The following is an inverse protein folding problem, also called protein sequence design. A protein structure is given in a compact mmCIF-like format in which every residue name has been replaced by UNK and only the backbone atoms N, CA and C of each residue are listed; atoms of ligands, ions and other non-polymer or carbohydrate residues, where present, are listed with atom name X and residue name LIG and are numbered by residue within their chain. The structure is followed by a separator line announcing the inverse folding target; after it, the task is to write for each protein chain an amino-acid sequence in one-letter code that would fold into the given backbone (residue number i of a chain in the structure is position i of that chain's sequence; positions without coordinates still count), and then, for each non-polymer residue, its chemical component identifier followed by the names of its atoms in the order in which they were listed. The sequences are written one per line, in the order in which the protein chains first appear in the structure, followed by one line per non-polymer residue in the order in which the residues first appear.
data_IF_104698721348
#
_entry.id   IF_104698721348
#
_cell.length_a   1.000
_cell.length_b   1.000
_cell.length_c   1.000
_cell.angle_alpha   90.00
_cell.angle_beta   90.00
_cell.angle_gamma   90.00
#
_symmetry.space_group_name_H-M   'P 1'
#
loop_
_entity.id
_entity.type
_entity.pdbx_description
1 polymer ?
#
# COMPACT_ATOMS: atom_id res chain seq x y z
N UNK A 1 -3.81 15.50 -23.11
CA UNK A 1 -2.98 15.54 -22.06
C UNK A 1 -1.56 15.60 -22.44
N UNK A 2 -0.80 16.61 -21.83
CA UNK A 2 1.02 16.47 -22.37
C UNK A 2 2.03 15.30 -21.98
N UNK A 3 2.63 14.60 -22.76
CA UNK A 3 3.38 13.37 -22.15
C UNK A 3 3.98 14.03 -21.05
N UNK A 4 4.49 14.94 -20.86
CA UNK A 4 4.69 15.57 -19.28
C UNK A 4 3.98 14.96 -17.86
N UNK A 5 2.63 15.34 -18.39
CA UNK A 5 1.67 15.01 -17.30
C UNK A 5 1.42 13.84 -17.35
N UNK A 6 1.25 13.04 -18.50
CA UNK A 6 1.35 11.68 -18.13
C UNK A 6 2.15 10.53 -17.27
N UNK A 7 3.70 10.88 -17.69
CA UNK A 7 4.71 10.21 -17.87
C UNK A 7 4.49 9.72 -15.98
N UNK A 8 3.87 10.85 -14.91
CA UNK A 8 3.79 9.82 -13.46
C UNK A 8 2.55 9.14 -13.54
N UNK A 9 1.06 9.37 -14.48
CA UNK A 9 0.67 7.83 -14.92
C UNK A 9 1.12 6.96 -15.29
N UNK A 10 1.84 6.78 -15.78
CA UNK A 10 2.52 5.69 -16.58
C UNK A 10 3.41 5.06 -15.50
N UNK A 11 3.79 5.37 -15.10
CA UNK A 11 4.85 4.84 -14.06
C UNK A 11 3.49 4.39 -12.98
N UNK A 12 2.57 4.73 -12.33
CA UNK A 12 1.82 4.32 -11.72
C UNK A 12 0.75 3.04 -12.23
N UNK A 13 0.49 2.91 -14.22
CA UNK A 13 0.01 2.04 -14.72
C UNK A 13 0.51 0.58 -14.61
N UNK A 14 2.50 0.83 -14.81
CA UNK A 14 3.59 -0.36 -15.17
C UNK A 14 3.30 -1.00 -13.71
N UNK A 15 3.11 -0.40 -12.34
CA UNK A 15 2.78 -0.67 -11.44
C UNK A 15 2.14 -1.34 -11.33
N UNK A 16 1.19 -1.45 -11.38
CA UNK A 16 -0.26 -1.89 -10.86
C UNK A 16 -0.37 -3.15 -11.88
N UNK A 17 0.27 -3.52 -13.12
CA UNK A 17 0.43 -4.35 -14.10
C UNK A 17 1.22 -5.20 -13.46
N UNK A 18 2.27 -4.85 -13.03
CA UNK A 18 3.31 -6.18 -12.43
C UNK A 18 2.83 -6.02 -11.42
N UNK A 19 1.88 -5.76 -10.02
CA UNK A 19 1.56 -6.02 -9.06
C UNK A 19 0.44 -7.24 -9.30
N UNK A 20 -0.49 -7.01 -11.00
CA UNK A 20 -1.54 -7.84 -11.23
C UNK A 20 -1.17 -9.30 -11.73
N UNK A 21 0.52 -9.37 -12.02
CA UNK A 21 0.61 -10.13 -12.78
C UNK A 21 1.71 -11.05 -11.47
N UNK A 22 2.03 -10.39 -10.61
CA UNK A 22 2.70 -10.88 -8.97
C UNK A 22 1.64 -11.29 -8.86
N UNK A 23 0.16 -11.08 -9.04
CA UNK A 23 -0.75 -11.41 -7.52
C UNK A 23 -0.80 -10.24 -6.18
N UNK A 24 -0.45 -10.06 -6.51
CA UNK A 24 -0.86 -8.84 -5.28
C UNK A 24 -1.69 -7.70 -5.60
N UNK A 25 -2.47 -7.68 -6.87
CA UNK A 25 -3.50 -7.51 -6.74
C UNK A 25 -4.31 -8.05 -7.71
N UNK A 26 -5.78 -7.99 -8.09
CA UNK A 26 -6.46 -8.68 -8.09
C UNK A 26 -7.76 -7.82 -8.98
N UNK A 27 -8.35 -8.75 -9.92
CA UNK A 27 -9.90 -8.05 -10.25
C UNK A 27 -10.67 -8.72 -9.37
N UNK A 28 -11.53 -7.46 -8.89
CA UNK A 28 -12.78 -8.16 -8.37
C UNK A 28 -14.02 -7.23 -9.01
N UNK A 29 -15.66 -7.83 -8.80
CA UNK A 29 -16.47 -7.88 -9.47
C UNK A 29 -16.97 -6.22 -8.86
N UNK A 30 -17.37 -5.25 -9.52
CA UNK A 30 -17.79 -3.64 -9.64
C UNK A 30 -19.63 -4.23 -9.54
N UNK A 31 -19.85 -3.93 -8.04
CA UNK A 31 -21.87 -4.62 -8.30
C UNK A 31 -22.42 -3.03 -7.56
N UNK A 32 -21.34 -1.82 -6.84
CA UNK A 32 -22.38 -0.53 -6.74
C UNK A 32 -21.28 0.10 -7.37
N UNK A 33 -21.64 1.30 -8.27
CA UNK A 33 -21.25 2.45 -8.32
C UNK A 33 -21.03 3.76 -6.86
N UNK A 34 -21.81 3.79 -6.06
CA UNK A 34 -21.76 4.58 -5.19
C UNK A 34 -20.99 3.96 -3.77
N UNK A 35 -20.52 2.97 -4.04
CA UNK A 35 -19.62 1.84 -2.87
C UNK A 35 -18.35 1.81 -3.39
N UNK A 36 -18.53 1.52 -4.75
CA UNK A 36 -16.81 0.98 -5.44
C UNK A 36 -16.38 2.32 -6.43
N UNK A 37 -16.69 3.00 -6.38
CA UNK A 37 -16.56 4.37 -7.40
C UNK A 37 -15.49 4.89 -6.48
N UNK A 38 -14.50 4.77 -6.03
CA UNK A 38 -14.06 5.61 -5.03
C UNK A 38 -12.25 6.66 -5.48
N UNK A 39 -12.36 7.74 -5.48
CA UNK A 39 -10.99 8.32 -5.40
C UNK A 39 -9.58 8.13 -5.27
N UNK A 40 -9.05 7.99 -6.31
CA UNK A 40 -7.55 7.26 -6.40
C UNK A 40 -7.72 6.11 -6.38
N UNK A 41 -8.88 5.07 -6.77
CA UNK A 41 -8.51 3.67 -7.18
C UNK A 41 -8.35 3.09 -8.60
N UNK A 42 -8.30 2.14 -8.87
CA UNK A 42 -7.96 1.65 -10.23
C UNK A 42 -8.73 0.58 -10.51
N UNK A 43 -9.46 1.33 -12.15
CA UNK A 43 -10.23 0.35 -12.70
C UNK A 43 -9.74 -0.13 -13.77
N UNK A 44 -10.70 -1.61 -14.30
CA UNK A 44 -10.77 -2.15 -15.59
C UNK A 44 -11.86 -1.27 -15.95
N UNK A 45 -12.12 -1.15 -17.30
CA UNK A 45 -12.96 -0.60 -18.49
C UNK A 45 -12.94 -0.69 -19.65
N UNK A 46 -13.83 -1.87 -20.07
CA UNK A 46 -13.67 -1.99 -21.95
C UNK A 46 -11.88 -2.61 -22.20
N UNK A 47 -11.04 -3.42 -21.02
CA UNK A 47 -9.89 -3.52 -21.30
C UNK A 47 -8.72 -3.13 -20.79
N UNK A 48 -9.32 -1.67 -21.02
CA UNK A 48 -7.97 -0.39 -20.42
C UNK A 48 -7.93 0.10 -18.97
N UNK A 49 -7.03 -0.52 -18.60
CA UNK A 49 -6.61 0.52 -16.86
C UNK A 49 -7.16 1.77 -17.26
N UNK A 50 -8.02 3.06 -16.09
CA UNK A 50 -8.26 3.42 -16.04
C UNK A 50 -8.03 3.93 -13.74
N UNK A 51 -7.35 5.38 -14.12
CA UNK A 51 -7.01 5.49 -12.81
C UNK A 51 -8.04 6.80 -12.29
N UNK A 52 -8.75 6.59 -11.09
CA UNK A 52 -9.82 7.57 -10.96
C UNK A 52 -8.99 8.74 -9.81
N UNK A 53 -8.76 9.84 -10.32
CA UNK A 53 -7.92 10.99 -9.84
C UNK A 53 -8.79 11.80 -9.23
N UNK A 54 -9.69 12.12 -9.44
CA UNK A 54 -10.97 13.38 -9.15
C UNK A 54 -12.16 13.04 -8.84
N UNK A 55 -13.19 12.61 -7.92
CA UNK A 55 -14.32 12.69 -7.92
C UNK A 55 -14.77 13.87 -6.88
N UNK A 56 -15.68 14.71 -7.80
CA UNK A 56 -16.52 15.95 -7.21
C UNK A 56 -17.83 15.31 -7.10
N UNK A 57 -18.32 14.03 -6.88
CA UNK A 57 -19.67 13.74 -7.06
C UNK A 57 -19.88 13.90 -5.16
N UNK A 58 -21.51 14.72 -5.57
CA UNK A 58 -22.05 15.10 -4.45
C UNK A 58 -23.38 14.58 -4.49
N UNK A 59 -23.79 14.52 -3.16
CA UNK A 59 -24.95 13.56 -2.61
C UNK A 59 -26.04 14.63 -3.52
N UNK A 60 -26.72 14.50 -4.54
CA UNK A 60 -27.87 15.53 -4.73
C UNK A 60 -29.49 15.07 -4.33
N UNK A 61 -29.94 15.63 -3.89
CA UNK A 61 -31.24 15.36 -3.81
C UNK A 61 -32.29 15.48 -5.02
N UNK A 62 -32.54 14.27 -5.30
CA UNK A 62 -33.59 14.87 -7.28
C UNK A 62 -34.86 14.13 -6.52
N UNK A 63 -35.85 14.97 -6.37
CA UNK A 63 -37.56 14.68 -6.96
C UNK A 63 -37.81 14.50 -8.22
N UNK A 64 -37.92 13.12 -7.97
CA UNK A 64 -38.81 12.47 -9.14
C UNK A 64 -39.79 12.18 -9.04
N UNK A 65 -40.58 12.11 -10.18
CA UNK A 65 -42.31 11.73 -10.40
C UNK A 65 -42.85 10.61 -9.64
N UNK A 66 -41.43 9.20 -9.03
CA UNK A 66 -41.49 8.18 -8.10
C UNK A 66 -41.25 8.26 -6.70
N UNK A 67 -40.89 9.61 -6.14
CA UNK A 67 -40.52 9.60 -5.04
C UNK A 67 -39.21 10.39 -5.00
N UNK A 68 -38.37 10.71 -3.63
CA UNK A 68 -36.94 11.19 -3.79
C UNK A 68 -36.48 10.05 -3.43
N UNK A 69 -35.05 10.46 -4.19
CA UNK A 69 -33.91 9.33 -4.06
C UNK A 69 -32.55 10.81 -4.51
N UNK A 70 -32.07 10.40 -2.95
CA UNK A 70 -30.74 10.93 -2.80
C UNK A 70 -29.77 10.21 -3.86
N UNK A 71 -28.88 10.88 -4.25
CA UNK A 71 -28.30 10.22 -5.77
C UNK A 71 -26.77 11.05 -5.60
N UNK A 72 -25.65 10.56 -6.02
CA UNK A 72 -24.87 10.85 -6.07
C UNK A 72 -24.45 11.27 -7.58
N UNK A 73 -24.39 12.90 -7.68
CA UNK A 73 -23.99 13.43 -9.25
C UNK A 73 -22.68 14.06 -8.95
N UNK A 74 -21.72 14.20 -10.22
CA UNK A 74 -20.40 15.27 -10.29
C UNK A 74 -19.58 14.81 -11.06
N UNK A 75 -18.96 15.45 -11.72
CA UNK A 75 -18.02 15.09 -12.68
C UNK A 75 -16.56 14.81 -11.89
N UNK A 76 -16.19 13.12 -12.73
CA UNK A 76 -14.91 12.64 -12.40
C UNK A 76 -13.62 13.25 -12.80
N UNK A 77 -12.70 13.31 -13.46
CA UNK A 77 -11.65 13.10 -13.83
C UNK A 77 -10.68 11.88 -13.75
N UNK A 78 -10.85 11.17 -15.31
CA UNK A 78 -9.79 9.90 -15.07
C UNK A 78 -9.46 9.82 -16.23
N UNK A 79 -7.90 9.11 -16.03
CA UNK A 79 -7.20 8.88 -16.61
C UNK A 79 -7.36 7.59 -17.14
N UNK A 80 -6.87 7.21 -18.47
CA UNK A 80 -6.48 5.97 -18.96
C UNK A 80 -5.08 5.63 -19.54
N UNK A 81 -4.80 4.33 -19.32
CA UNK A 81 -3.37 3.50 -19.31
C UNK A 81 -2.82 4.07 -20.97
N UNK A 82 -3.77 4.49 -21.94
CA UNK A 82 -3.40 4.92 -23.00
C UNK A 82 -3.19 6.72 -23.01
N UNK A 83 -3.10 7.25 -22.09
CA UNK A 83 -2.77 8.67 -22.11
C UNK A 83 -4.23 9.56 -22.33
N UNK A 84 -5.42 8.69 -22.30
CA UNK A 84 -7.00 9.47 -22.57
C UNK A 84 -6.95 10.03 -20.69
N UNK A 85 -7.28 11.42 -21.06
CA UNK A 85 -8.06 11.92 -19.93
C UNK A 85 -9.06 12.33 -20.25
N UNK A 86 -10.45 12.00 -19.47
CA UNK A 86 -12.15 12.09 -19.76
C UNK A 86 -12.61 12.39 -18.10
N UNK A 87 -12.97 13.75 -18.24
CA UNK A 87 -14.18 13.83 -17.59
C UNK A 87 -15.24 14.01 -17.46
N UNK A 88 -15.39 12.30 -17.39
CA UNK A 88 -17.08 11.84 -17.37
C UNK A 88 -17.87 12.16 -16.57
N UNK A 89 -19.13 11.56 -15.81
CA UNK A 89 -19.90 11.97 -15.19
C UNK A 89 -19.65 10.71 -14.44
N UNK A 90 -20.26 10.73 -12.82
CA UNK A 90 -19.68 10.19 -12.04
C UNK A 90 -20.60 8.45 -12.18
N UNK A 91 -21.59 8.71 -12.47
CA UNK A 91 -22.91 7.44 -12.89
C UNK A 91 -22.40 7.06 -14.37
N UNK A 92 -21.70 7.93 -15.41
CA UNK A 92 -21.65 7.50 -16.56
C UNK A 92 -20.20 6.65 -16.74
N UNK A 93 -19.23 7.15 -15.68
CA UNK A 93 -17.85 6.20 -15.18
C UNK A 93 -18.59 4.67 -14.60
N UNK A 94 -19.50 4.82 -13.79
CA UNK A 94 -20.25 3.47 -12.80
C UNK A 94 -20.70 2.78 -13.87
N UNK A 95 -21.68 3.11 -15.27
CA UNK A 95 -22.37 2.36 -15.70
C UNK A 95 -21.57 1.67 -16.50
N UNK A 96 -20.11 2.29 -17.27
CA UNK A 96 -19.22 1.73 -17.72
C UNK A 96 -18.45 0.44 -17.46
N UNK A 97 -18.05 0.73 -15.98
CA UNK A 97 -17.59 0.07 -15.18
C UNK A 97 -18.19 -1.65 -14.85
N UNK A 98 -19.67 -0.81 -14.70
CA UNK A 98 -20.97 -1.96 -14.28
C UNK A 98 -21.10 -2.86 -15.58
N UNK A 99 -20.92 -2.79 -16.43
CA UNK A 99 -21.16 -3.16 -17.81
C UNK A 99 -20.44 -4.24 -18.40
N UNK A 100 -19.07 -3.72 -18.70
CA UNK A 100 -17.69 -4.87 -18.94
C UNK A 100 -16.42 -4.19 -18.12
N UNK A 101 -16.60 -4.27 -16.88
CA UNK A 101 -15.68 -3.20 -16.11
C UNK A 101 -15.43 -4.29 -15.32
N UNK A 102 -14.53 -4.09 -14.04
CA UNK A 102 -13.65 -4.54 -12.82
C UNK A 102 -13.42 -3.65 -12.08
N UNK A 103 -13.03 -3.37 -10.69
CA UNK A 103 -12.39 -3.05 -9.93
C UNK A 103 -11.01 -3.69 -9.46
N UNK A 104 -10.26 -3.19 -9.67
CA UNK A 104 -8.41 -3.39 -9.13
C UNK A 104 -8.83 -2.99 -7.41
N UNK A 105 -8.40 -4.42 -7.02
CA UNK A 105 -7.99 -4.54 -5.65
C UNK A 105 -6.83 -3.49 -5.41
N UNK A 106 -6.91 -3.22 -4.27
CA UNK A 106 -5.53 -2.73 -3.09
C UNK A 106 -4.54 -3.80 -3.11
N UNK A 107 -3.41 -3.24 -2.70
CA UNK A 107 -1.94 -4.45 -1.93
C UNK A 107 -2.57 -4.55 -0.44
N UNK A 108 -1.77 -5.03 -0.12
CA UNK A 108 -2.67 -5.75 1.36
C UNK A 108 -1.24 -4.90 2.12
N UNK A 109 -0.48 -3.81 1.68
CA UNK A 109 0.16 -2.61 2.42
C UNK A 109 -0.35 -1.56 2.19
N UNK A 110 -1.11 -1.37 0.76
CA UNK A 110 -2.07 -0.53 0.83
C UNK A 110 -3.05 -0.37 1.35
N UNK A 111 -3.80 -1.15 2.01
CA UNK A 111 -5.05 -1.54 2.93
C UNK A 111 -4.18 -1.71 3.82
N UNK A 112 -2.94 -1.59 4.59
CA UNK A 112 -2.58 -1.59 6.24
C UNK A 112 -2.42 -0.50 6.43
N UNK A 113 -1.66 0.36 4.94
CA UNK A 113 -1.29 2.01 5.41
C UNK A 113 -2.72 2.86 5.21
N UNK A 114 -3.63 2.35 4.94
CA UNK A 114 -4.73 3.20 5.01
C UNK A 114 -5.16 3.18 6.36
N UNK A 115 -5.56 1.68 7.33
CA UNK A 115 -5.80 1.40 8.28
C UNK A 115 -5.06 2.47 9.37
N UNK A 116 -3.94 2.27 9.40
CA UNK A 116 -2.87 3.17 10.10
C UNK A 116 -3.48 4.68 10.24
N UNK A 117 -3.42 4.82 8.93
CA UNK A 117 -4.11 6.56 8.82
C UNK A 117 -5.30 6.86 8.96
N UNK A 118 -6.15 5.70 9.35
CA UNK A 118 -7.83 5.80 10.01
C UNK A 118 -8.33 5.46 11.65
N UNK A 119 -6.71 4.88 11.59
CA UNK A 119 -6.87 4.57 13.45
C UNK A 119 -6.08 6.01 14.13
N UNK A 120 -5.61 7.21 12.82
CA UNK A 120 -5.23 8.28 13.92
C UNK A 120 -3.67 7.83 14.29
N UNK A 121 -2.71 6.47 13.66
CA UNK A 121 -1.53 6.33 14.29
C UNK A 121 -0.56 7.00 12.96
N UNK A 122 -0.87 7.75 12.15
CA UNK A 122 0.20 8.25 10.95
C UNK A 122 -0.46 9.57 10.11
N UNK A 123 0.17 10.00 9.83
CA UNK A 123 -0.33 11.43 9.09
C UNK A 123 -0.51 10.97 7.43
N UNK A 124 -0.96 12.00 6.84
CA UNK A 124 -0.64 11.78 5.26
C UNK A 124 0.51 12.89 5.09
N UNK A 125 1.57 13.32 6.40
CA UNK A 125 2.35 13.69 6.04
C UNK A 125 3.58 13.16 6.38
N UNK A 126 3.39 11.57 6.86
CA UNK A 126 4.15 11.27 7.45
C UNK A 126 5.05 10.00 6.92
N UNK A 127 6.01 10.60 5.91
CA UNK A 127 6.77 9.56 5.64
C UNK A 127 7.14 8.22 5.94
N UNK A 128 6.79 6.72 5.29
CA UNK A 128 7.21 5.49 5.89
C UNK A 128 8.76 5.27 6.15
N UNK A 129 9.50 5.57 7.00
CA UNK A 129 10.91 5.41 7.03
C UNK A 129 11.36 4.07 6.88
N UNK A 130 10.45 3.16 7.17
CA UNK A 130 11.13 1.38 7.07
C UNK A 130 10.38 0.67 8.64
N UNK A 131 11.31 -0.32 9.05
CA UNK A 131 10.86 -1.31 9.99
C UNK A 131 12.07 -1.11 10.90
N UNK A 132 11.64 -1.30 11.89
CA UNK A 132 12.16 -2.08 13.08
C UNK A 132 12.04 -3.52 13.49
N UNK A 133 12.71 -3.90 13.45
CA UNK A 133 12.72 -6.00 13.47
C UNK A 133 13.71 -6.28 14.93
N UNK A 134 13.22 -7.06 15.31
CA UNK A 134 14.08 -7.90 16.68
C UNK A 134 13.64 -9.31 16.64
N UNK A 135 15.33 -10.06 16.01
CA UNK A 135 15.08 -11.74 15.73
C UNK A 135 15.85 -12.07 16.61
N UNK A 136 15.65 -13.69 16.71
CA UNK A 136 16.39 -14.47 17.65
C UNK A 136 16.84 -15.82 16.77
N UNK A 137 18.28 -15.62 17.08
CA UNK A 137 18.72 -17.03 16.55
C UNK A 137 18.22 -18.51 16.38
N UNK A 138 17.93 -19.75 15.33
CA UNK A 138 17.63 -20.99 15.72
C UNK A 138 18.72 -21.68 15.46
N UNK A 139 19.99 -20.73 15.65
CA UNK A 139 21.71 -21.85 15.91
C UNK A 139 21.51 -23.16 16.17
N UNK A 140 21.93 -24.33 16.31
CA UNK A 140 22.13 -25.68 17.03
C UNK A 140 23.35 -25.48 17.38
N UNK A 141 24.24 -24.38 17.25
CA UNK A 141 25.17 -24.37 17.85
C UNK A 141 25.25 -23.85 19.73
N UNK A 142 26.20 -25.04 20.46
CA UNK A 142 25.88 -24.73 21.83
C UNK A 142 26.54 -23.11 22.57
N UNK A 143 27.22 -22.92 21.53
CA UNK A 143 28.06 -21.44 21.71
C UNK A 143 27.14 -20.50 21.35
N UNK A 144 26.21 -20.70 20.62
CA UNK A 144 25.27 -19.49 20.68
C UNK A 144 23.91 -19.79 21.10
N UNK A 145 23.43 -21.03 21.28
CA UNK A 145 22.53 -21.27 22.00
C UNK A 145 22.64 -21.45 23.18
N UNK A 146 23.77 -21.30 23.56
CA UNK A 146 23.55 -21.25 25.96
C UNK A 146 23.80 -19.57 25.47
N UNK A 147 23.62 -18.73 25.21
CA UNK A 147 23.81 -17.21 25.14
C UNK A 147 22.15 -16.85 25.42
N UNK A 148 22.23 -16.89 27.18
CA UNK A 148 20.75 -16.41 26.92
C UNK A 148 20.31 -14.33 26.66
N UNK A 149 19.04 -14.62 26.15
CA UNK A 149 18.66 -13.33 25.82
C UNK A 149 19.44 -12.61 24.47
N UNK A 150 20.38 -13.55 23.61
CA UNK A 150 20.96 -13.30 22.54
C UNK A 150 19.75 -12.48 21.43
N UNK A 151 19.27 -11.18 20.74
CA UNK A 151 18.56 -11.17 19.90
C UNK A 151 19.27 -10.10 19.11
N UNK A 152 19.40 -10.39 17.65
CA UNK A 152 19.47 -9.61 16.52
C UNK A 152 18.22 -8.19 16.24
N UNK A 153 18.68 -6.64 16.66
CA UNK A 153 17.63 -5.63 16.63
C UNK A 153 18.90 -4.60 15.66
N UNK A 154 17.33 -4.63 14.36
CA UNK A 154 18.06 -4.40 12.86
C UNK A 154 17.15 -3.13 12.64
N UNK A 155 17.55 -2.41 11.69
CA UNK A 155 16.39 -1.53 10.82
C UNK A 155 16.49 -1.93 9.32
N UNK A 156 15.45 -1.84 8.28
CA UNK A 156 15.21 -2.28 6.85
C UNK A 156 14.26 -1.53 6.55
N UNK A 157 14.04 -0.86 5.19
CA UNK A 157 13.54 -0.04 4.32
C UNK A 157 12.89 -0.61 3.50
N UNK A 158 12.58 -2.07 3.40
CA UNK A 158 12.54 -2.82 2.28
C UNK A 158 11.30 -4.13 3.79
N UNK A 159 10.69 -5.14 3.33
CA UNK A 159 9.87 -5.94 4.44
C UNK A 159 11.04 -6.49 4.98
N UNK A 160 11.05 -6.90 5.89
CA UNK A 160 11.22 -7.58 6.90
C UNK A 160 11.58 -9.18 6.33
N UNK A 161 10.80 -9.68 6.19
CA UNK A 161 11.05 -11.43 5.68
C UNK A 161 11.37 -11.40 4.44
N UNK A 162 11.34 -10.11 3.45
CA UNK A 162 12.12 -10.37 2.39
C UNK A 162 13.90 -10.34 2.61
N UNK A 163 14.54 -9.42 3.53
CA UNK A 163 15.85 -8.89 4.44
C UNK A 163 16.51 -10.40 4.84
N UNK A 164 15.25 -11.21 5.74
CA UNK A 164 15.83 -12.76 6.79
C UNK A 164 15.77 -13.54 5.63
N UNK A 165 15.30 -13.45 4.57
CA UNK A 165 15.03 -14.58 3.59
C UNK A 165 16.14 -15.61 3.62
N UNK A 166 17.50 -15.46 3.88
CA UNK A 166 18.65 -15.99 3.53
C UNK A 166 19.52 -15.72 4.66
N UNK A 167 19.04 -15.66 5.80
CA UNK A 167 19.60 -15.37 6.98
C UNK A 167 20.48 -16.13 7.06
N UNK A 168 20.23 -17.34 7.17
CA UNK A 168 21.04 -18.92 6.94
C UNK A 168 22.96 -18.57 6.34
N UNK A 169 22.72 -18.15 5.70
CA UNK A 169 24.03 -17.77 4.56
C UNK A 169 24.87 -16.41 4.73
N UNK A 170 23.98 -15.50 5.99
CA UNK A 170 24.41 -13.96 6.63
C UNK A 170 25.26 -13.75 7.63
N UNK A 171 26.57 -13.69 7.50
CA UNK A 171 27.26 -13.69 8.81
C UNK A 171 26.41 -12.63 9.88
N UNK A 172 25.86 -11.44 9.33
CA UNK A 172 25.20 -10.42 10.70
C UNK A 172 23.84 -11.31 11.10
N UNK A 173 23.25 -12.77 10.86
CA UNK A 173 22.79 -13.53 11.66
C UNK A 173 23.38 -14.86 12.37
N UNK A 174 24.60 -14.67 12.26
CA UNK A 174 25.50 -16.03 12.58
C UNK A 174 25.09 -17.65 11.89
N UNK A 175 25.04 -16.99 10.60
CA UNK A 175 24.56 -18.11 9.36
C UNK A 175 23.87 -19.34 10.01
N UNK A 176 22.74 -18.58 10.54
CA UNK A 176 21.16 -19.23 11.27
C UNK A 176 20.17 -18.84 10.35
N UNK A 177 19.31 -20.09 10.82
CA UNK A 177 17.96 -19.61 10.17
C UNK A 177 17.26 -18.23 11.83
N UNK A 178 16.32 -17.56 11.22
CA UNK A 178 16.11 -16.94 13.07
C UNK A 178 14.46 -16.88 12.54
N UNK A 179 13.72 -16.56 13.61
CA UNK A 179 12.89 -16.10 14.14
C UNK A 179 12.19 -15.26 14.52
N UNK A 180 11.15 -14.52 13.62
CA UNK A 180 10.77 -13.06 13.78
C UNK A 180 10.26 -12.89 15.45
N UNK A 181 10.63 -12.05 16.21
CA UNK A 181 10.41 -11.94 17.77
C UNK A 181 9.26 -10.86 17.99
N UNK A 182 9.37 -9.10 17.20
CA UNK A 182 8.95 -8.04 16.97
C UNK A 182 9.18 -7.43 15.50
N UNK A 183 8.33 -6.89 15.04
CA UNK A 183 8.26 -5.45 14.25
C UNK A 183 7.82 -4.75 14.42
N UNK A 184 8.23 -3.66 14.01
CA UNK A 184 7.56 -1.99 14.45
C UNK A 184 8.06 -1.43 13.12
N UNK A 185 6.48 -1.16 12.64
CA UNK A 185 6.71 0.17 11.61
C UNK A 185 7.46 1.59 11.77
N UNK A 186 7.81 2.43 11.50
CA UNK A 186 8.90 3.50 11.31
C UNK A 186 8.36 4.41 10.28
N UNK A 187 7.78 5.56 11.19
CA UNK A 187 7.25 6.78 10.60
C UNK A 187 7.89 8.00 10.65
N UNK A 188 8.11 8.68 9.64
CA UNK A 188 9.41 9.94 9.90
C UNK A 188 10.42 10.16 10.84
N UNK A 189 11.37 8.56 10.73
CA UNK A 189 12.11 8.36 11.47
C UNK A 189 13.77 8.63 10.97
N UNK A 190 14.33 9.40 11.88
CA UNK A 190 15.94 9.70 11.40
C UNK A 190 16.57 8.07 11.69
N UNK A 191 17.27 7.34 10.44
CA UNK A 191 17.60 6.11 10.85
C UNK A 191 19.01 6.24 11.71
N UNK A 192 19.75 7.29 11.14
CA UNK A 192 21.43 7.46 12.04
C UNK A 192 21.19 7.56 13.43
N UNK A 193 20.23 8.90 13.46
CA UNK A 193 19.86 8.77 15.03
C UNK A 193 19.12 8.02 16.17
N UNK A 194 18.08 7.01 15.33
CA UNK A 194 17.60 5.82 16.08
C UNK A 194 18.45 4.96 16.18
N UNK A 195 19.87 4.56 15.55
CA UNK A 195 20.59 4.01 15.64
C UNK A 195 21.67 4.15 16.62
N UNK A 196 22.26 5.37 16.54
CA UNK A 196 23.09 6.28 17.43
C UNK A 196 22.40 5.56 19.18
N UNK A 197 21.28 5.71 19.14
CA UNK A 197 20.71 5.92 20.47
C UNK A 197 20.17 4.86 21.21
N UNK A 198 20.17 3.65 19.78
CA UNK A 198 19.93 2.05 20.52
C UNK A 198 21.36 1.58 20.69
N UNK A 199 22.26 2.05 20.32
CA UNK A 199 23.89 1.28 20.45
C UNK A 199 23.84 2.41 21.96
N UNK A 200 23.83 3.58 22.13
CA UNK A 200 23.98 4.04 23.08
C UNK A 200 23.05 3.67 24.66
N UNK A 201 22.07 3.21 24.16
CA UNK A 201 20.96 2.99 25.23
C UNK A 201 21.21 1.34 25.42
N UNK A 202 21.72 0.15 24.38
CA UNK A 202 21.98 -0.91 24.74
C UNK A 202 23.36 -0.89 25.43
N UNK A 203 24.35 -0.42 24.58
CA UNK A 203 25.80 -0.48 25.72
C UNK A 203 25.93 -0.56 27.56
N UNK A 204 24.64 0.65 27.26
CA UNK A 204 24.36 0.78 28.73
C UNK A 204 23.48 -0.46 29.70
N UNK A 205 22.77 -0.94 29.20
CA UNK A 205 22.00 -2.15 29.21
C UNK A 205 22.47 -2.90 29.81
N UNK A 206 23.93 -3.20 30.27
CA UNK A 206 24.98 -4.26 30.31
C UNK A 206 24.80 -4.60 32.26
#
# INVERSE_FOLDING_TARGET
MSDKEFEKYETMFRQVHKELKEGKRRLAEFNNTETNLIEGKFYLVDGLLAYLEVSKAEKILKENTSGDRVRLEGRTVTIFENGTKSNMLFRSLGKAILKNGKLITDTAENIEDELWKNAGIVSEEDVKSGWIYILKSKSRNSEISSLKDLYKIGFSTSNVSDRIKNASKEATYLFADVDMVATYKCYNLNTQNFESLLHRFLENAV
#
